data_IF_403398568306
#
_entry.id   IF_403398568306
#
_cell.length_a   1.000
_cell.length_b   1.000
_cell.length_c   1.000
_cell.angle_alpha   90.00
_cell.angle_beta   90.00
_cell.angle_gamma   90.00
#
_symmetry.space_group_name_H-M   'P 1'
#
loop_
_entity.id
_entity.type
_entity.pdbx_description
1 polymer ?
#
# COMPACT_ATOMS: atom_id res chain seq x y z
N UNK A 1 11.32 6.58 -2.64
CA UNK A 1 11.62 7.51 -2.00
C UNK A 1 12.57 6.38 -0.65
N UNK A 2 14.23 6.59 -0.69
CA UNK A 2 15.13 6.04 0.21
C UNK A 2 14.63 6.88 1.36
N UNK A 3 14.48 8.07 1.15
CA UNK A 3 14.90 8.87 2.77
C UNK A 3 13.73 8.73 3.70
N UNK A 4 12.50 8.19 2.85
CA UNK A 4 11.39 7.61 4.57
C UNK A 4 12.21 6.23 4.93
N UNK A 5 12.53 5.62 4.58
CA UNK A 5 13.60 4.17 4.95
C UNK A 5 14.23 5.10 5.79
N UNK A 6 15.32 5.61 5.60
CA UNK A 6 16.50 6.79 6.12
C UNK A 6 16.08 6.89 7.16
N UNK A 7 15.21 8.11 7.45
CA UNK A 7 14.68 8.78 8.34
C UNK A 7 13.99 7.64 9.78
N UNK A 8 12.77 6.63 9.38
CA UNK A 8 12.41 5.68 10.45
C UNK A 8 13.85 4.97 10.99
N UNK A 9 15.02 4.42 10.49
CA UNK A 9 16.36 3.68 10.45
C UNK A 9 16.62 4.84 11.95
N UNK A 10 17.25 6.39 11.32
CA UNK A 10 17.58 7.07 12.05
C UNK A 10 16.70 7.56 13.53
N UNK A 11 15.27 7.05 13.68
CA UNK A 11 14.74 7.19 14.53
C UNK A 11 14.70 6.48 15.38
N UNK A 12 15.10 4.97 14.90
CA UNK A 12 14.67 3.74 15.87
C UNK A 12 16.27 3.43 16.51
N UNK A 13 17.27 3.95 15.22
CA UNK A 13 18.75 4.19 16.24
C UNK A 13 18.66 5.34 17.66
N UNK A 14 18.09 6.26 17.12
CA UNK A 14 17.82 7.56 18.53
C UNK A 14 17.34 7.22 20.10
N UNK A 15 16.10 5.76 19.21
CA UNK A 15 15.50 5.71 20.72
C UNK A 15 16.14 4.33 20.80
N UNK A 16 16.75 3.55 20.69
CA UNK A 16 17.84 2.43 20.70
C UNK A 16 19.03 3.42 21.85
N UNK A 17 19.57 3.81 21.49
CA UNK A 17 20.66 4.86 22.23
C UNK A 17 19.94 5.20 23.82
N UNK A 18 19.47 6.06 23.42
CA UNK A 18 18.34 6.74 24.07
C UNK A 18 18.13 5.77 25.66
N UNK A 19 17.51 4.97 24.84
CA UNK A 19 17.22 3.15 25.85
C UNK A 19 18.61 2.89 26.46
N UNK A 20 19.71 2.24 25.55
CA UNK A 20 21.04 2.55 26.37
C UNK A 20 21.60 2.95 27.71
N UNK A 21 21.59 4.59 27.04
CA UNK A 21 22.07 5.51 27.87
C UNK A 21 21.30 5.29 29.10
N UNK A 22 19.89 5.52 29.19
CA UNK A 22 18.90 5.52 30.10
C UNK A 22 19.59 4.35 30.92
N UNK A 23 19.72 2.81 30.44
CA UNK A 23 19.98 1.46 31.07
C UNK A 23 21.20 2.02 31.61
N UNK A 24 22.01 2.53 31.30
CA UNK A 24 23.50 2.35 32.14
C UNK A 24 23.45 3.24 33.17
N UNK A 25 22.41 4.29 32.98
CA UNK A 25 22.58 5.62 33.92
C UNK A 25 22.11 4.93 35.19
N UNK A 26 20.75 3.80 34.97
CA UNK A 26 19.71 3.65 36.33
C UNK A 26 20.57 1.70 36.44
N UNK A 27 21.62 1.28 36.01
CA UNK A 27 22.61 0.27 36.59
C UNK A 27 23.58 1.18 37.84
N UNK A 28 24.14 2.34 36.80
CA UNK A 28 24.91 3.56 37.56
C UNK A 28 24.66 3.23 39.08
N UNK A 29 23.15 4.30 38.94
CA UNK A 29 22.69 4.70 40.19
C UNK A 29 22.12 3.52 41.35
N UNK A 30 21.85 2.42 40.62
CA UNK A 30 21.64 1.08 41.26
C UNK A 30 22.81 0.86 42.03
N UNK A 31 23.86 0.28 41.57
CA UNK A 31 25.48 -0.10 41.86
C UNK A 31 25.67 1.06 43.15
N UNK A 32 25.73 1.94 42.67
CA UNK A 32 26.14 3.19 43.77
C UNK A 32 25.26 3.24 44.93
N UNK A 33 24.05 2.26 45.23
CA UNK A 33 23.40 2.50 46.06
C UNK A 33 22.84 3.56 46.31
N UNK A 34 22.42 4.92 45.54
CA UNK A 34 21.75 5.90 45.84
C UNK A 34 20.30 5.36 45.73
N UNK A 35 19.69 4.68 44.82
CA UNK A 35 18.80 4.10 45.05
C UNK A 35 17.44 3.42 46.40
N UNK A 36 17.00 4.21 46.94
CA UNK A 36 16.64 3.55 48.23
C UNK A 36 14.73 2.73 48.51
N UNK A 37 14.63 3.29 46.94
CA UNK A 37 13.14 2.66 46.64
C UNK A 37 13.53 0.94 46.01
N UNK A 38 12.83 0.07 46.64
CA UNK A 38 12.72 -1.50 46.23
C UNK A 38 12.32 -1.54 45.08
N UNK A 39 11.30 -0.93 44.41
CA UNK A 39 10.93 -1.44 43.16
C UNK A 39 11.33 -0.62 41.52
N UNK A 40 12.42 0.77 41.96
CA UNK A 40 13.21 0.74 41.31
C UNK A 40 14.75 -0.02 40.98
N UNK A 41 15.14 -0.93 42.11
CA UNK A 41 15.93 -1.89 41.58
C UNK A 41 15.76 -2.52 40.23
N UNK A 42 14.04 -2.85 39.86
CA UNK A 42 13.95 -3.31 38.78
C UNK A 42 13.53 -2.73 37.64
N UNK A 43 13.62 -1.47 37.56
CA UNK A 43 13.61 -0.57 36.96
C UNK A 43 14.61 -0.92 35.41
N UNK A 44 15.92 -1.21 35.59
CA UNK A 44 16.85 -1.86 34.86
C UNK A 44 16.51 -3.04 34.27
N UNK A 45 15.77 -3.78 34.42
CA UNK A 45 15.47 -5.05 33.83
C UNK A 45 14.14 -4.94 33.22
N UNK A 46 12.87 -4.09 33.19
CA UNK A 46 12.24 -3.61 32.65
C UNK A 46 12.49 -2.77 31.58
N UNK A 47 13.30 -1.45 31.54
CA UNK A 47 14.19 -1.43 30.02
C UNK A 47 15.31 -2.09 29.35
N UNK A 48 15.58 -3.50 30.29
CA UNK A 48 16.68 -4.21 29.02
C UNK A 48 15.52 -5.15 28.37
N UNK A 49 14.24 -5.49 28.49
CA UNK A 49 13.35 -5.95 27.91
C UNK A 49 13.04 -5.31 27.40
N UNK A 50 12.08 -3.85 27.08
CA UNK A 50 11.93 -2.81 26.05
C UNK A 50 13.19 -2.89 25.08
N UNK A 51 14.17 -2.57 25.14
CA UNK A 51 15.51 -2.55 24.95
C UNK A 51 15.87 -3.33 23.60
N UNK A 52 15.53 -4.88 24.31
CA UNK A 52 15.44 -6.31 23.35
C UNK A 52 14.41 -6.06 22.68
N UNK A 53 13.09 -5.83 22.67
CA UNK A 53 12.04 -5.55 22.08
C UNK A 53 11.97 -4.18 20.70
N UNK A 54 12.45 -3.44 21.10
CA UNK A 54 13.31 -2.19 19.93
C UNK A 54 13.75 -2.68 18.87
N UNK A 55 15.04 -3.26 19.52
CA UNK A 55 16.48 -3.69 18.95
C UNK A 55 16.15 -5.20 17.84
N UNK A 56 14.96 -6.34 18.38
CA UNK A 56 14.55 -7.26 17.46
C UNK A 56 13.81 -6.41 16.67
N UNK A 57 13.12 -5.86 17.00
CA UNK A 57 11.55 -5.96 15.82
C UNK A 57 11.36 -4.52 14.82
N UNK A 58 12.13 -3.78 15.62
CA UNK A 58 12.22 -2.33 14.47
C UNK A 58 13.97 -1.58 14.30
N UNK A 59 15.10 -1.96 15.04
CA UNK A 59 15.87 -1.58 14.67
C UNK A 59 16.84 -2.72 13.79
N UNK A 60 16.82 -3.69 14.32
CA UNK A 60 17.38 -5.18 13.39
C UNK A 60 17.07 -4.94 11.80
N UNK A 61 15.77 -4.90 11.59
CA UNK A 61 15.42 -5.54 10.65
C UNK A 61 16.09 -4.36 9.26
N UNK A 62 15.41 -3.06 9.94
CA UNK A 62 15.97 -2.02 9.28
C UNK A 62 17.91 -1.59 9.47
N UNK A 63 19.02 -2.20 9.67
CA UNK A 63 19.98 -2.33 9.80
C UNK A 63 20.40 -3.30 8.58
N UNK A 64 19.83 -4.57 8.30
CA UNK A 64 19.62 -5.30 7.73
C UNK A 64 19.33 -4.77 6.21
N UNK A 65 18.55 -4.08 6.50
CA UNK A 65 17.81 -3.82 4.91
C UNK A 65 18.38 -2.60 4.56
N UNK A 66 19.42 -1.48 5.53
CA UNK A 66 20.25 -0.91 5.22
C UNK A 66 21.47 -1.35 4.16
N UNK A 67 21.64 -2.27 4.17
CA UNK A 67 22.60 -3.15 3.48
C UNK A 67 21.84 -3.60 2.05
N UNK A 68 20.48 -4.04 2.03
CA UNK A 68 19.59 -4.75 0.93
C UNK A 68 19.43 -3.34 0.39
N UNK A 69 19.22 -1.97 0.59
CA UNK A 69 19.06 -1.08 0.02
C UNK A 69 20.37 -0.15 -0.70
N UNK A 70 21.76 0.00 -0.14
CA UNK A 70 22.83 -0.29 -0.86
C UNK A 70 22.70 -1.11 -1.80
N UNK A 71 22.82 -2.70 -1.55
CA UNK A 71 23.07 -3.23 -2.48
C UNK A 71 21.80 -3.15 -3.99
N UNK A 72 20.57 -2.69 -3.67
CA UNK A 72 19.57 -2.27 -4.51
C UNK A 72 19.23 -3.85 -4.54
N UNK A 73 19.24 -4.92 -3.36
CA UNK A 73 18.27 -6.25 -3.09
C UNK A 73 17.05 -5.66 -2.62
N UNK A 74 15.78 -5.25 -3.27
CA UNK A 74 14.54 -5.28 -3.10
C UNK A 74 13.78 -6.32 -3.53
N UNK A 75 12.96 -6.38 -3.08
CA UNK A 75 11.21 -7.02 -3.54
C UNK A 75 10.57 -6.99 -4.20
N UNK A 76 9.84 -7.33 -5.12
CA UNK A 76 8.77 -6.47 -5.51
C UNK A 76 7.58 -7.55 -5.04
N UNK A 77 6.33 -6.77 -5.16
CA UNK A 77 4.82 -7.46 -5.24
C UNK A 77 4.20 -6.57 -6.05
N UNK A 78 2.99 -7.40 -6.86
CA UNK A 78 1.88 -6.83 -7.80
C UNK A 78 0.66 -7.18 -7.09
N UNK A 79 -0.33 -6.23 -7.54
CA UNK A 79 -1.26 -5.79 -6.46
C UNK A 79 -2.38 -5.60 -7.62
N UNK A 80 -3.33 -5.39 -7.91
CA UNK A 80 -4.78 -4.56 -8.27
C UNK A 80 -5.33 -3.83 -7.02
N UNK A 81 -5.60 -2.52 -7.50
CA UNK A 81 -6.33 -1.43 -6.62
C UNK A 81 -7.35 -2.29 -5.31
N UNK A 82 -8.01 -3.08 -5.84
CA UNK A 82 -9.24 -3.66 -5.16
C UNK A 82 -8.69 -4.74 -4.14
N UNK A 83 -7.32 -5.52 -4.26
CA UNK A 83 -6.83 -6.34 -3.59
C UNK A 83 -5.99 -5.31 -2.56
N UNK A 84 -5.77 -4.18 -2.46
CA UNK A 84 -4.81 -3.20 -1.26
C UNK A 84 -5.58 -2.52 -0.75
N UNK A 85 -5.55 -3.20 1.06
CA UNK A 85 -6.39 -2.65 1.69
C UNK A 85 -5.55 -1.22 2.52
N UNK A 86 -5.51 -0.02 2.36
CA UNK A 86 -5.03 0.75 2.91
C UNK A 86 -5.57 1.51 4.36
N UNK A 87 -4.65 0.95 5.57
CA UNK A 87 -4.99 1.33 6.59
C UNK A 87 -3.92 3.21 6.90
N UNK A 88 -3.82 3.85 6.99
CA UNK A 88 -3.47 4.83 7.17
C UNK A 88 -1.68 4.99 6.06
N UNK A 89 -0.66 4.17 7.30
CA UNK A 89 0.67 4.29 6.29
C UNK A 89 0.81 2.77 6.38
N UNK A 90 -0.16 1.54 6.22
CA UNK A 90 0.11 0.49 6.06
C UNK A 90 -0.63 0.24 4.72
N UNK A 91 0.16 -0.77 4.36
CA UNK A 91 -1.08 -1.14 3.09
C UNK A 91 -0.92 -2.53 3.44
N UNK A 92 -2.07 -3.09 2.93
CA UNK A 92 -2.56 -5.02 3.42
C UNK A 92 -2.67 -5.12 2.26
N UNK A 93 -1.78 -6.14 1.76
CA UNK A 93 -1.88 -7.20 0.55
C UNK A 93 -1.76 -8.76 0.77
N UNK A 94 -2.18 -9.32 0.35
CA UNK A 94 -2.56 -10.45 0.39
C UNK A 94 -1.82 -10.97 2.17
N UNK A 95 -2.57 -10.50 3.05
CA UNK A 95 -2.59 -10.58 4.41
C UNK A 95 -1.10 -10.15 4.85
N UNK A 96 -0.31 -9.53 4.10
CA UNK A 96 1.38 -9.15 5.01
C UNK A 96 0.80 -7.52 5.02
N UNK A 97 1.48 -6.43 6.10
CA UNK A 97 1.57 -5.30 5.91
C UNK A 97 2.48 -5.00 5.36
N UNK A 98 2.74 -4.01 4.56
CA UNK A 98 4.11 -3.34 4.15
C UNK A 98 3.54 -1.56 4.57
N UNK A 99 4.71 -1.23 4.89
CA UNK A 99 4.99 0.33 5.27
C UNK A 99 5.33 0.88 4.13
N UNK A 100 4.03 2.20 4.28
CA UNK A 100 4.43 3.24 2.85
C UNK A 100 4.54 4.60 3.56
N UNK A 101 5.69 5.35 2.88
CA UNK A 101 5.68 6.27 3.46
C UNK A 101 4.40 7.75 3.60
N UNK A 102 4.54 8.40 4.13
CA UNK A 102 3.16 9.31 4.44
C UNK A 102 3.29 10.27 3.09
N UNK A 103 4.35 10.47 2.51
CA UNK A 103 4.55 11.39 1.50
C UNK A 103 4.19 10.63 0.10
N UNK A 104 4.21 9.10 -0.06
CA UNK A 104 3.76 8.51 -1.16
C UNK A 104 2.46 9.32 -2.28
N UNK A 105 2.42 8.54 -3.70
CA UNK A 105 1.12 8.93 -3.82
C UNK A 105 0.16 7.92 -3.35
N UNK A 106 -1.21 8.75 -3.39
CA UNK A 106 -2.69 7.52 -2.77
C UNK A 106 -2.63 6.50 -3.93
N UNK A 107 -3.60 5.49 -3.61
CA UNK A 107 -3.93 4.57 -4.27
C UNK A 107 -4.95 5.16 -4.85
N UNK A 108 -4.92 4.53 -6.23
CA UNK A 108 -6.40 4.43 -7.10
C UNK A 108 -6.65 3.52 -7.65
N UNK A 109 -8.23 3.78 -7.85
CA UNK A 109 -9.04 2.40 -8.52
C UNK A 109 -8.76 1.90 -9.51
N UNK A 110 -8.67 1.05 -10.15
CA UNK A 110 -8.74 0.66 -11.40
C UNK A 110 -6.81 0.50 -12.13
N UNK A 111 -6.23 0.39 -11.41
CA UNK A 111 -4.87 0.21 -11.74
C UNK A 111 -4.14 -0.96 -11.00
N UNK A 112 -2.83 -1.28 -11.24
CA UNK A 112 -2.02 -2.42 -11.08
C UNK A 112 -1.33 -2.02 -10.74
N UNK A 113 -0.67 -1.96 -9.57
CA UNK A 113 0.87 -1.59 -8.38
C UNK A 113 1.62 -2.55 -8.90
N UNK A 114 2.91 -1.81 -8.65
CA UNK A 114 4.23 -2.70 -8.50
C UNK A 114 4.55 -2.02 -7.54
N UNK A 115 4.78 -2.62 -5.92
CA UNK A 115 6.06 -2.13 -4.90
C UNK A 115 7.23 -2.89 -4.88
N UNK A 116 7.98 -1.97 -5.22
CA UNK A 116 9.41 -2.57 -4.35
C UNK A 116 9.86 -1.97 -2.85
N UNK A 117 10.14 -2.97 -2.26
CA UNK A 117 9.68 -3.29 -0.75
C UNK A 117 11.34 -4.06 0.13
N UNK A 118 11.87 -3.36 0.65
CA UNK A 118 13.00 -3.80 1.70
C UNK A 118 12.32 -5.35 2.62
N UNK A 119 13.11 -5.89 2.61
CA UNK A 119 12.36 -7.81 2.71
C UNK A 119 12.71 -7.83 4.10
N UNK A 120 13.09 -7.14 5.37
CA UNK A 120 12.96 -7.58 7.02
C UNK A 120 12.45 -6.50 7.63
N UNK A 121 12.35 -5.47 6.87
CA UNK A 121 11.54 -4.39 7.15
C UNK A 121 9.80 -4.11 6.86
N UNK A 122 9.82 -4.44 5.36
CA UNK A 122 8.39 -4.29 4.62
C UNK A 122 8.03 -2.56 4.54
N UNK A 123 9.28 -2.16 4.37
CA UNK A 123 9.22 -1.06 4.03
C UNK A 123 9.21 -0.43 2.76
N UNK A 124 8.10 0.13 1.83
CA UNK A 124 7.99 0.77 0.39
C UNK A 124 9.12 1.62 -0.13
N UNK A 125 9.72 1.07 -0.66
CA UNK A 125 10.88 2.50 -1.33
C UNK A 125 10.43 2.29 -2.83
N UNK A 126 9.82 1.97 -3.77
CA UNK A 126 9.53 2.19 -4.83
C UNK A 126 8.18 1.96 -5.34
N UNK A 127 7.54 2.28 -6.61
CA UNK A 127 6.09 2.70 -6.53
C UNK A 127 5.95 2.73 -7.77
N UNK A 128 5.53 1.43 -8.33
CA UNK A 128 4.98 2.01 -10.23
C UNK A 128 3.52 1.35 -10.48
N UNK A 129 3.15 1.94 -11.24
CA UNK A 129 1.59 1.58 -11.74
C UNK A 129 0.97 1.68 -13.34
N UNK A 130 0.25 0.59 -13.30
CA UNK A 130 -0.33 0.37 -14.72
C UNK A 130 -1.33 1.04 -14.47
N UNK A 131 -2.19 1.47 -15.68
CA UNK A 131 -3.42 1.34 -15.91
C UNK A 131 -4.55 -0.15 -16.15
N UNK A 132 -5.25 -0.40 -15.46
CA UNK A 132 -5.92 -1.39 -15.72
C UNK A 132 -7.00 -0.91 -16.82
N UNK A 133 -6.99 -1.74 -18.53
CA UNK A 133 -8.26 -1.67 -18.86
C UNK A 133 -9.53 -1.83 -17.76
N UNK A 134 -10.67 -1.05 -18.39
CA UNK A 134 -11.77 -1.09 -17.30
C UNK A 134 -12.36 -2.23 -18.02
N UNK A 135 -13.12 -3.50 -17.14
CA UNK A 135 -13.51 -4.35 -16.63
C UNK A 135 -14.98 -4.41 -17.86
N UNK A 136 -15.26 -3.94 -19.16
CA UNK A 136 -16.34 -4.41 -19.65
C UNK A 136 -17.20 -5.03 -18.71
N UNK A 137 -18.11 -4.85 -17.88
CA UNK A 137 -19.00 -5.92 -17.34
C UNK A 137 -19.94 -6.47 -19.23
N UNK A 138 -19.73 -7.72 -19.66
CA UNK A 138 -20.05 -8.74 -20.52
C UNK A 138 -22.23 -8.26 -19.63
N UNK A 139 -23.28 -7.19 -20.81
CA UNK A 139 -24.68 -7.46 -20.02
C UNK A 139 -24.66 -8.28 -20.81
N UNK A 140 -25.60 -9.69 -19.80
CA UNK A 140 -26.57 -10.71 -20.70
C UNK A 140 -27.01 -10.39 -21.48
N UNK A 141 -26.75 -10.97 -22.56
CA UNK A 141 -27.45 -10.81 -23.80
C UNK A 141 -28.59 -11.91 -23.63
N UNK A 142 -29.74 -11.89 -23.70
CA UNK A 142 -30.81 -12.78 -23.47
C UNK A 142 -31.01 -13.79 -24.99
N UNK A 143 -30.35 -14.85 -24.89
CA UNK A 143 -30.71 -15.60 -26.28
C UNK A 143 -32.47 -16.42 -25.90
N UNK A 144 -32.69 -15.98 -26.60
CA UNK A 144 -34.36 -16.74 -27.09
C UNK A 144 -34.14 -16.85 -28.38
N UNK A 145 -34.14 -18.46 -29.20
CA UNK A 145 -33.99 -18.67 -30.37
C UNK A 145 -35.56 -18.69 -31.16
N UNK A 146 -35.20 -18.46 -32.47
CA UNK A 146 -36.21 -19.12 -34.01
C UNK A 146 -37.70 -18.98 -34.17
N UNK A 147 -37.64 -18.34 -35.27
CA UNK A 147 -39.51 -18.62 -35.84
C UNK A 147 -39.12 -17.60 -37.39
N UNK A 148 -39.13 -18.67 -38.01
CA UNK A 148 -39.74 -18.07 -40.22
C UNK A 148 -40.93 -19.01 -40.30
N UNK A 149 -41.48 -18.79 -41.10
CA UNK A 149 -41.41 -18.71 -42.70
C UNK A 149 -43.10 -17.95 -43.05
N UNK A 150 -43.44 -18.33 -44.52
CA UNK A 150 -42.46 -17.75 -45.85
C UNK A 150 -43.54 -16.61 -46.83
N UNK A 151 -42.63 -16.02 -47.33
CA UNK A 151 -43.00 -15.33 -49.05
C UNK A 151 -44.16 -15.04 -49.64
N UNK A 152 -44.60 -13.51 -49.54
CA UNK A 152 -44.61 -13.12 -51.01
C UNK A 152 -46.27 -13.37 -51.69
N UNK A 153 -46.82 -12.69 -52.28
CA UNK A 153 -46.76 -11.50 -53.20
C UNK A 153 -47.88 -10.66 -53.25
N UNK A 154 -48.12 -9.14 -53.32
CA UNK A 154 -47.97 -8.25 -54.82
C UNK A 154 -48.31 -6.57 -54.58
N UNK A 155 -48.22 -5.60 -55.53
CA UNK A 155 -48.42 -4.80 -55.45
C UNK A 155 -49.50 -4.52 -56.93
N UNK A 156 -49.88 -2.78 -56.96
CA UNK A 156 -49.51 -2.01 -56.61
C UNK A 156 -50.71 -0.44 -56.06
N UNK A 157 -50.69 0.45 -55.48
CA UNK A 157 -50.95 1.81 -55.66
C UNK A 157 -50.23 2.89 -55.12
N UNK A 158 -50.01 4.01 -55.85
CA UNK A 158 -49.39 5.58 -55.51
C UNK A 158 -50.71 6.16 -55.92
N UNK A 159 -50.81 6.99 -55.07
CA UNK A 159 -50.00 8.48 -55.35
C UNK A 159 -49.34 9.58 -53.86
N UNK A 160 -48.21 10.19 -54.11
CA UNK A 160 -47.57 11.20 -54.44
C UNK A 160 -48.35 12.51 -53.47
N UNK A 161 -47.14 12.74 -52.35
CA UNK A 161 -47.57 14.29 -51.77
C UNK A 161 -46.35 14.47 -50.58
N UNK A 162 -46.13 15.89 -49.83
CA UNK A 162 -45.66 17.22 -50.37
C UNK A 162 -44.50 17.32 -49.98
N UNK A 163 -43.53 18.38 -50.36
CA UNK A 163 -42.22 19.03 -49.71
C UNK A 163 -41.71 19.14 -48.59
N UNK A 164 -40.81 18.71 -48.26
CA UNK A 164 -39.19 19.69 -47.47
C UNK A 164 -39.96 21.66 -46.91
N UNK A 165 -39.35 22.13 -46.17
CA UNK A 165 -37.89 21.94 -46.09
C UNK A 165 -37.63 21.89 -44.19
N UNK A 166 -36.20 22.20 -44.19
CA UNK A 166 -35.47 22.24 -42.57
C UNK A 166 -35.62 23.34 -41.91
N UNK A 167 -35.28 23.44 -40.55
CA UNK A 167 -34.65 24.71 -40.13
C UNK A 167 -33.16 24.30 -39.32
N UNK A 168 -32.17 24.94 -39.14
CA UNK A 168 -31.01 25.03 -38.87
C UNK A 168 -30.65 26.25 -37.90
N UNK A 169 -30.35 26.42 -36.87
CA UNK A 169 -29.86 27.34 -35.99
C UNK A 169 -28.65 27.24 -35.52
N UNK A 170 -27.71 27.50 -36.14
CA UNK A 170 -26.14 27.54 -35.17
C UNK A 170 -25.88 29.36 -34.73
N UNK A 171 -25.42 29.43 -33.28
CA UNK A 171 -24.34 29.27 -32.84
C UNK A 171 -23.63 28.69 -31.68
#
# INVERSE_FOLDING_TARGET
MPFYFLFSLGVSLTLAIALLALLINRLQANWTRQNKVGISFLLPVLITIIFIFVIYLDTQPKVLDLINLIQGNTKTIEAQSEEIEVQGNNLIINDQIYLLSPLSEKIFEQKTYRFSYLPNSKIIVHQEYDTTLPKIYEVPVDENPTGSDPIKPDNPDYPSGTTTPVEVIDP
#
